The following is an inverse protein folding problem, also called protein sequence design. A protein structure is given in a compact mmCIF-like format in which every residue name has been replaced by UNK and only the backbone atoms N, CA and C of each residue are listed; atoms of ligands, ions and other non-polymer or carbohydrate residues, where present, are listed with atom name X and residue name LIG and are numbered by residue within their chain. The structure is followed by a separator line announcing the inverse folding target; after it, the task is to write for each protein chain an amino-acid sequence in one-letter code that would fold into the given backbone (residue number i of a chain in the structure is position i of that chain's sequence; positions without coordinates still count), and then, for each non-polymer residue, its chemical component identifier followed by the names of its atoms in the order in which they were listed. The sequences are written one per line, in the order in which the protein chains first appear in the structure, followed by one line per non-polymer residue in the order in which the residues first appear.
data_IF_410526122904
#
_entry.id   IF_410526122904
#
_cell.length_a   1.000
_cell.length_b   1.000
_cell.length_c   1.000
_cell.angle_alpha   90.00
_cell.angle_beta   90.00
_cell.angle_gamma   90.00
#
_symmetry.space_group_name_H-M   'P 1'
#
loop_
_entity.id
_entity.type
_entity.pdbx_description
1 polymer ?
#
# COMPACT_ATOMS: atom_id res chain seq x y z
N UNK A 1 -17.24 3.47 -18.07
CA UNK A 1 -15.85 2.20 -18.96
C UNK A 1 -15.03 2.12 -17.32
N UNK A 2 -14.61 3.26 -16.83
CA UNK A 2 -13.90 2.79 -15.26
C UNK A 2 -14.10 1.78 -14.59
N UNK A 3 -15.00 1.94 -14.31
CA UNK A 3 -16.16 1.13 -13.05
C UNK A 3 -16.19 -0.35 -13.71
N UNK A 4 -16.76 -0.78 -15.12
CA UNK A 4 -17.01 -1.77 -15.46
C UNK A 4 -15.34 -2.44 -16.06
N UNK A 5 -14.74 -1.90 -16.12
CA UNK A 5 -13.23 -2.24 -16.47
C UNK A 5 -12.60 -2.59 -15.13
N UNK A 6 -12.78 -1.84 -13.76
CA UNK A 6 -11.67 -2.39 -12.92
C UNK A 6 -12.98 -3.92 -12.40
N UNK A 7 -14.17 -3.48 -12.52
CA UNK A 7 -14.66 -4.92 -11.57
C UNK A 7 -14.63 -5.90 -12.83
N UNK A 8 -14.37 -5.97 -14.32
CA UNK A 8 -14.11 -7.35 -14.64
C UNK A 8 -13.01 -7.64 -14.60
N UNK A 9 -12.04 -6.92 -14.17
CA UNK A 9 -10.09 -7.28 -13.73
C UNK A 9 -10.51 -7.47 -12.64
N UNK A 10 -11.34 -7.46 -11.60
CA UNK A 10 -11.46 -8.17 -10.39
C UNK A 10 -12.17 -9.31 -10.61
N UNK A 11 -13.38 -9.69 -11.40
CA UNK A 11 -13.60 -10.88 -11.36
C UNK A 11 -12.77 -12.22 -12.31
N UNK A 12 -12.09 -11.32 -13.25
CA UNK A 12 -10.99 -12.06 -13.93
C UNK A 12 -10.02 -12.54 -12.66
N UNK A 13 -9.50 -11.96 -12.06
CA UNK A 13 -8.55 -11.94 -11.09
C UNK A 13 -8.93 -12.91 -10.30
N UNK A 14 -10.30 -12.85 -9.57
CA UNK A 14 -10.56 -13.87 -8.53
C UNK A 14 -11.45 -14.97 -9.51
N UNK A 15 -11.71 -15.21 -10.51
CA UNK A 15 -11.69 -16.49 -11.23
C UNK A 15 -10.83 -17.26 -11.73
N UNK A 16 -9.95 -16.57 -11.79
CA UNK A 16 -8.40 -17.59 -12.58
C UNK A 16 -7.98 -17.56 -11.31
N UNK A 17 -7.78 -17.24 -10.14
CA UNK A 17 -7.13 -17.50 -8.67
C UNK A 17 -7.93 -19.02 -8.00
N UNK A 18 -9.03 -18.85 -8.71
CA UNK A 18 -10.10 -20.05 -7.87
C UNK A 18 -9.80 -21.31 -9.41
N UNK A 19 -10.11 -21.02 -10.02
CA UNK A 19 -9.72 -22.35 -11.30
C UNK A 19 -8.36 -22.30 -10.85
N UNK A 20 -7.10 -22.32 -10.99
CA UNK A 20 -5.70 -22.34 -10.84
C UNK A 20 -5.66 -23.56 -9.04
N UNK A 21 -6.37 -23.01 -7.87
CA UNK A 21 -6.26 -23.75 -6.75
C UNK A 21 -7.18 -24.86 -7.12
N UNK A 22 -8.29 -24.70 -7.55
CA UNK A 22 -9.09 -25.80 -7.89
C UNK A 22 -8.82 -27.25 -8.52
N UNK A 23 -8.20 -26.66 -9.91
CA UNK A 23 -7.78 -27.60 -10.87
C UNK A 23 -6.38 -27.60 -11.35
N UNK A 24 -5.87 -26.90 -11.07
CA UNK A 24 -3.96 -26.63 -11.59
C UNK A 24 -3.33 -28.02 -10.94
N UNK A 25 -4.45 -28.75 -10.20
CA UNK A 25 -3.32 -29.79 -9.66
C UNK A 25 -3.63 -31.06 -11.18
N UNK A 26 -5.28 -31.22 -12.01
CA UNK A 26 -5.34 -31.97 -12.85
C UNK A 26 -4.46 -31.75 -14.11
N UNK A 27 -3.63 -30.62 -14.68
CA UNK A 27 -2.92 -30.53 -15.64
C UNK A 27 -2.95 -28.70 -16.07
N UNK A 28 -2.34 -28.62 -16.83
CA UNK A 28 -1.91 -27.23 -17.11
C UNK A 28 -3.04 -26.94 -17.79
N UNK A 29 -3.58 -27.62 -18.77
CA UNK A 29 -4.75 -27.23 -19.32
C UNK A 29 -6.02 -26.93 -18.56
N UNK A 30 -6.09 -27.05 -17.54
CA UNK A 30 -6.88 -26.83 -16.47
C UNK A 30 -7.25 -25.23 -16.17
N UNK A 31 -6.42 -24.70 -15.83
CA UNK A 31 -6.24 -23.48 -15.38
C UNK A 31 -6.52 -22.53 -15.94
N UNK A 32 -6.98 -23.39 -17.60
CA UNK A 32 -7.32 -22.43 -18.96
C UNK A 32 -6.42 -21.95 -19.58
N UNK A 33 -7.16 -21.85 -20.75
CA UNK A 33 -6.20 -21.69 -22.37
C UNK A 33 -5.28 -20.69 -22.34
N UNK A 34 -5.37 -19.15 -21.55
CA UNK A 34 -5.12 -18.28 -21.76
C UNK A 34 -3.71 -18.40 -20.50
N UNK A 35 -4.09 -18.95 -19.43
CA UNK A 35 -3.14 -18.95 -18.25
C UNK A 35 -1.94 -19.54 -18.73
N UNK A 36 -2.77 -21.29 -19.59
CA UNK A 36 -1.64 -22.06 -19.92
C UNK A 36 -0.67 -21.48 -20.95
N UNK A 37 -1.25 -20.76 -21.93
CA UNK A 37 -0.52 -20.16 -23.64
C UNK A 37 0.46 -19.28 -22.67
N UNK A 38 0.12 -18.76 -21.68
CA UNK A 38 1.24 -17.89 -20.98
C UNK A 38 1.93 -18.54 -20.45
N UNK A 39 1.81 -19.74 -19.87
CA UNK A 39 2.76 -20.52 -18.63
C UNK A 39 4.01 -21.00 -19.72
N UNK A 40 3.21 -21.99 -21.08
CA UNK A 40 4.39 -21.77 -22.31
C UNK A 40 5.08 -21.11 -22.51
N UNK A 41 4.67 -19.89 -22.99
CA UNK A 41 5.51 -18.69 -23.31
C UNK A 41 6.67 -18.33 -22.29
N UNK A 42 6.28 -18.24 -21.36
CA UNK A 42 7.58 -18.13 -19.84
C UNK A 42 8.25 -18.92 -19.82
N UNK A 43 7.99 -20.46 -19.56
CA UNK A 43 8.65 -21.04 -18.97
C UNK A 43 9.22 -21.58 -20.51
N UNK A 44 8.89 -21.50 -21.96
CA UNK A 44 10.05 -21.92 -23.10
C UNK A 44 10.23 -23.46 -22.97
N UNK A 45 9.62 -24.40 -22.31
CA UNK A 45 9.77 -26.05 -22.27
C UNK A 45 10.72 -25.96 -21.21
N UNK A 46 11.54 -24.81 -20.04
CA UNK A 46 12.45 -25.54 -19.18
C UNK A 46 11.54 -24.92 -17.80
N UNK A 47 11.30 -25.97 -16.74
CA UNK A 47 10.50 -25.51 -15.25
C UNK A 47 11.81 -24.41 -14.72
N UNK A 48 12.96 -24.90 -15.03
CA UNK A 48 14.29 -23.64 -14.38
C UNK A 48 14.35 -22.63 -14.78
N UNK A 49 13.96 -22.39 -16.16
CA UNK A 49 14.03 -21.02 -16.47
C UNK A 49 12.73 -20.37 -15.97
N UNK A 50 11.33 -20.95 -15.94
CA UNK A 50 10.72 -20.68 -15.23
C UNK A 50 10.17 -19.90 -14.25
N UNK A 51 11.36 -21.03 -13.48
CA UNK A 51 10.98 -20.55 -11.78
C UNK A 51 12.30 -19.54 -11.61
N UNK A 52 13.49 -19.26 -12.65
CA UNK A 52 14.37 -18.21 -12.28
C UNK A 52 13.07 -16.88 -12.93
N UNK A 53 12.25 -16.46 -13.59
CA UNK A 53 11.69 -15.65 -14.21
C UNK A 53 10.66 -15.57 -13.03
N UNK A 54 10.19 -16.59 -12.19
CA UNK A 54 9.39 -16.17 -11.32
C UNK A 54 9.79 -15.43 -10.19
N UNK A 55 11.26 -15.64 -9.68
CA UNK A 55 11.59 -15.27 -8.54
C UNK A 55 12.33 -13.61 -9.06
N UNK A 56 12.56 -13.39 -10.77
CA UNK A 56 13.14 -12.22 -10.57
C UNK A 56 11.59 -11.23 -10.69
N UNK A 57 10.36 -11.68 -11.10
CA UNK A 57 9.05 -10.80 -10.82
C UNK A 57 8.83 -10.50 -9.61
N UNK A 58 9.02 -11.96 -8.78
CA UNK A 58 8.68 -11.80 -7.20
C UNK A 58 9.04 -10.57 -6.55
N UNK A 59 11.06 -10.90 -6.50
CA UNK A 59 11.57 -9.53 -6.28
C UNK A 59 11.47 -8.19 -6.99
N UNK A 60 11.27 -8.12 -7.88
CA UNK A 60 10.92 -6.59 -8.52
C UNK A 60 9.32 -5.95 -7.87
N UNK A 61 8.56 -7.22 -7.69
CA UNK A 61 6.90 -6.67 -7.03
C UNK A 61 7.26 -6.37 -5.92
N UNK A 62 8.16 -7.30 -5.00
CA UNK A 62 8.46 -7.13 -3.54
C UNK A 62 9.30 -5.52 -3.37
N UNK A 63 10.32 -5.65 -4.16
CA UNK A 63 10.75 -4.36 -4.30
C UNK A 63 10.13 -2.97 -4.44
N UNK A 64 9.05 -2.95 -5.64
CA UNK A 64 8.69 -1.97 -6.03
C UNK A 64 7.59 -1.75 -5.01
N UNK A 65 7.07 -2.93 -4.05
CA UNK A 65 5.75 -2.56 -2.68
C UNK A 65 6.65 -1.87 -1.64
N UNK A 66 7.94 -2.52 -1.38
CA UNK A 66 8.07 -1.36 -0.15
C UNK A 66 8.66 -0.26 -0.54
N UNK A 67 9.12 0.15 -1.94
CA UNK A 67 9.84 1.61 -2.27
C UNK A 67 8.49 2.61 -2.29
N UNK A 68 7.38 1.67 -2.70
CA UNK A 68 6.28 2.47 -2.88
C UNK A 68 5.95 2.66 -1.03
N UNK A 69 5.42 1.69 -0.76
CA UNK A 69 5.56 1.77 0.99
C UNK A 69 6.09 2.86 1.73
N UNK A 70 7.02 2.91 1.48
CA UNK A 70 8.43 4.15 2.23
C UNK A 70 8.36 5.19 1.85
N UNK A 71 7.56 5.59 0.59
CA UNK A 71 7.50 6.48 -0.18
C UNK A 71 5.76 7.42 0.55
N UNK A 72 5.09 6.26 0.38
CA UNK A 72 3.85 6.99 1.33
C UNK A 72 3.64 7.11 2.68
N UNK A 73 4.64 6.72 3.57
CA UNK A 73 5.04 6.46 5.07
C UNK A 73 5.92 8.34 5.28
N UNK A 74 7.00 8.28 4.16
CA UNK A 74 7.47 9.86 4.35
C UNK A 74 6.72 10.79 4.18
N UNK A 75 5.58 10.99 3.11
CA UNK A 75 4.73 11.56 2.84
C UNK A 75 3.72 12.08 4.03
N UNK A 76 3.29 10.60 4.39
CA UNK A 76 2.38 11.13 5.39
C UNK A 76 2.86 11.59 6.77
N UNK A 77 4.14 11.20 7.57
CA UNK A 77 4.95 11.85 8.34
C UNK A 77 4.63 13.34 8.22
N UNK A 78 5.49 13.31 6.98
CA UNK A 78 6.06 14.95 6.48
C UNK A 78 4.63 15.62 6.53
N UNK A 79 3.57 15.51 6.27
CA UNK A 79 2.25 16.21 6.24
C UNK A 79 1.69 16.50 7.52
N UNK A 80 1.62 14.90 8.53
CA UNK A 80 1.65 15.13 9.51
C UNK A 80 2.63 16.55 10.88
N UNK A 81 3.99 16.34 10.45
CA UNK A 81 4.84 17.69 10.61
C UNK A 81 4.38 18.52 10.28
N UNK A 82 3.91 19.47 8.94
CA UNK A 82 4.48 20.22 8.17
C UNK A 82 2.91 21.34 8.66
N UNK A 83 2.21 20.21 9.46
CA UNK A 83 0.71 20.74 10.15
C UNK A 83 0.65 20.66 11.60
N UNK A 84 2.33 20.99 12.33
CA UNK A 84 2.07 21.62 13.53
C UNK A 84 1.89 22.75 13.91
N UNK A 85 2.52 23.42 12.94
CA UNK A 85 2.52 24.78 13.15
C UNK A 85 0.92 25.51 13.14
N UNK A 86 0.28 24.76 12.29
CA UNK A 86 -1.14 25.41 12.07
C UNK A 86 -1.59 24.80 13.07
N UNK A 87 -1.52 23.50 14.06
CA UNK A 87 -2.08 23.21 15.64
C UNK A 87 -1.75 24.16 16.99
N UNK A 88 -0.20 24.38 16.96
CA UNK A 88 -0.27 25.37 17.21
C UNK A 88 -0.61 26.56 17.43
N UNK A 89 -0.73 27.55 16.26
CA UNK A 89 -1.54 28.64 15.98
C UNK A 89 -2.79 28.31 16.55
N UNK A 90 -3.62 27.37 16.12
CA UNK A 90 -4.72 27.26 16.48
C UNK A 90 -5.62 27.41 18.05
N UNK A 91 -4.41 26.47 18.97
CA UNK A 91 -3.95 26.77 20.17
C UNK A 91 -3.85 28.35 20.85
N UNK A 92 -3.25 29.15 20.19
CA UNK A 92 -2.70 30.39 20.74
C UNK A 92 -3.80 31.05 20.40
N UNK A 93 -4.55 30.75 19.23
CA UNK A 93 -5.88 31.78 18.80
C UNK A 93 -6.59 31.44 19.96
N UNK A 94 -7.08 29.92 19.95
CA UNK A 94 -8.24 29.72 21.02
C UNK A 94 -8.07 30.34 22.20
N UNK A 95 -6.11 31.01 23.12
CA UNK A 95 -6.25 31.03 23.81
C UNK A 95 -6.43 32.98 24.13
N UNK A 96 -6.05 32.90 23.10
CA UNK A 96 -6.33 34.63 22.93
C UNK A 96 -7.72 35.28 23.19
N UNK A 97 -8.44 34.25 22.34
CA UNK A 97 -10.08 34.27 22.17
C UNK A 97 -10.77 34.24 23.58
N UNK A 98 -9.65 33.21 24.51
CA UNK A 98 -10.31 33.21 26.21
C UNK A 98 -11.20 31.77 25.95
N UNK A 99 -10.92 31.14 25.09
CA UNK A 99 -11.75 29.80 25.20
C UNK A 99 -11.18 28.97 25.86
N UNK A 100 -9.52 29.05 25.90
CA UNK A 100 -9.04 27.95 26.36
C UNK A 100 -7.72 28.83 27.46
N UNK A 101 -8.15 27.51 28.48
CA UNK A 101 -7.15 28.23 29.60
C UNK A 101 -5.66 28.39 29.48
N UNK A 102 -4.87 29.01 30.45
CA UNK A 102 -3.34 28.88 30.03
C UNK A 102 -2.83 27.05 30.76
N UNK A 103 -3.28 26.57 31.55
CA UNK A 103 -3.01 25.52 31.70
C UNK A 103 -3.70 24.46 30.49
N UNK A 104 -4.85 24.46 29.98
CA UNK A 104 -5.17 23.59 28.92
C UNK A 104 -4.50 23.91 27.45
N UNK A 105 -4.52 25.05 27.52
CA UNK A 105 -3.11 25.53 26.18
C UNK A 105 -1.95 24.53 26.32
N UNK A 106 -1.11 24.84 27.68
CA UNK A 106 -0.39 23.89 27.93
C UNK A 106 -0.68 22.57 27.85
N UNK A 107 -1.22 21.68 27.86
CA UNK A 107 -1.79 20.34 28.14
C UNK A 107 -2.10 20.35 26.66
N UNK A 108 -2.78 20.90 25.52
CA UNK A 108 -2.81 20.49 24.33
C UNK A 108 -1.73 20.68 23.63
N UNK A 109 -0.72 21.58 23.79
CA UNK A 109 0.73 21.72 23.21
C UNK A 109 1.59 20.80 23.56
N UNK A 110 1.60 20.01 24.78
CA UNK A 110 2.36 18.46 25.18
C UNK A 110 1.99 17.98 23.96
N UNK A 111 0.27 17.53 24.28
CA UNK A 111 -0.11 16.33 23.43
C UNK A 111 0.38 16.58 21.74
N UNK A 112 0.13 18.23 21.22
CA UNK A 112 0.72 18.14 19.34
C UNK A 112 2.04 17.93 19.99
N UNK A 113 3.00 18.29 20.60
CA UNK A 113 4.31 18.21 20.51
C UNK A 113 4.56 16.43 20.99
N UNK A 114 3.97 15.22 21.68
CA UNK A 114 4.05 14.27 21.25
C UNK A 114 3.34 13.64 20.20
N UNK A 115 2.97 14.16 19.48
CA UNK A 115 2.25 13.70 17.94
C UNK A 115 3.65 13.66 16.91
N UNK A 116 4.13 15.14 17.12
CA UNK A 116 5.68 15.03 16.45
C UNK A 116 6.16 14.52 16.17
N UNK A 117 7.17 14.01 18.09
CA UNK A 117 7.86 13.27 19.23
C UNK A 117 7.38 11.97 17.92
N UNK A 118 6.36 11.20 18.54
CA UNK A 118 5.76 10.00 17.25
C UNK A 118 6.74 9.60 15.44
N UNK A 119 5.74 10.71 15.19
CA UNK A 119 5.69 10.71 13.61
C UNK A 119 7.29 11.25 13.54
N UNK A 120 8.14 11.76 13.88
CA UNK A 120 9.15 12.24 13.55
C UNK A 120 10.47 11.06 14.34
N UNK A 121 10.19 10.58 14.91
CA UNK A 121 11.51 8.98 14.94
C UNK A 121 10.81 7.53 14.45
N UNK A 122 9.51 8.04 13.75
CA UNK A 122 9.59 6.57 12.09
C UNK A 122 10.50 6.87 10.82
#
# INVERSE_FOLDING_TARGET
ILLIATLLRLALNVASTRVVLLEGHTGSDAAGKVIQSFGEVVIGGNYAVGLVVFLILMIINFVVVTKGAGRISEVSARFTLDAMPGKQMAIDADLNAGILTQEEAKLRRQEVGSEADFYGAM
#
